data_IF_592144029933
#
_entry.id   IF_592144029933
#
_cell.length_a   1.000
_cell.length_b   1.000
_cell.length_c   1.000
_cell.angle_alpha   90.00
_cell.angle_beta   90.00
_cell.angle_gamma   90.00
#
_symmetry.space_group_name_H-M   'P 1'
#
loop_
_entity.id
_entity.type
_entity.pdbx_description
1 polymer ?
#
# COMPACT_ATOMS: atom_id res chain seq x y z
N UNK A 1 -22.54 21.00 6.18
CA UNK A 1 -21.24 20.69 6.08
C UNK A 1 -21.08 19.36 5.75
N UNK A 2 -20.69 19.18 4.22
CA UNK A 2 -20.96 17.68 3.86
C UNK A 2 -19.85 17.40 4.56
N UNK A 3 -20.11 15.83 5.34
CA UNK A 3 -18.88 14.99 6.12
C UNK A 3 -18.89 14.50 4.65
N UNK A 4 -17.44 14.71 3.81
CA UNK A 4 -16.74 13.88 2.69
C UNK A 4 -16.10 12.88 4.05
N UNK A 5 -16.65 11.82 3.72
CA UNK A 5 -15.63 10.36 4.12
C UNK A 5 -15.33 10.24 2.75
N UNK A 6 -13.70 10.89 2.77
CA UNK A 6 -12.90 10.74 2.37
C UNK A 6 -12.28 9.09 2.90
N UNK A 7 -13.27 8.13 2.97
CA UNK A 7 -12.87 6.72 3.14
C UNK A 7 -11.99 6.11 2.39
N UNK A 8 -10.96 6.78 2.73
CA UNK A 8 -9.47 6.14 3.42
C UNK A 8 -9.09 4.35 3.97
N UNK A 9 -10.38 3.83 4.02
CA UNK A 9 -10.72 2.64 4.69
C UNK A 9 -9.74 1.69 3.87
N UNK A 10 -8.52 1.30 3.97
CA UNK A 10 -7.75 0.39 3.33
C UNK A 10 -8.25 -1.48 3.70
N UNK A 11 -9.14 -1.64 2.75
CA UNK A 11 -9.44 -3.45 3.07
C UNK A 11 -8.45 -4.28 2.00
N UNK A 12 -8.80 -5.31 2.34
CA UNK A 12 -8.15 -6.43 1.82
C UNK A 12 -8.09 -7.81 2.11
N UNK A 13 -7.75 -8.72 1.02
CA UNK A 13 -7.96 -10.24 1.72
C UNK A 13 -6.46 -10.49 2.21
N UNK A 14 -6.25 -10.89 3.17
CA UNK A 14 -5.22 -11.52 3.59
C UNK A 14 -4.72 -13.01 4.08
N UNK A 15 -3.48 -13.20 3.61
CA UNK A 15 -2.63 -14.43 3.54
C UNK A 15 -2.59 -15.32 5.34
N UNK A 16 -2.61 -16.46 5.45
CA UNK A 16 -1.98 -16.83 7.06
C UNK A 16 -1.22 -16.14 7.94
N UNK A 17 -0.38 -15.40 7.44
CA UNK A 17 0.94 -14.64 7.90
C UNK A 17 0.34 -13.08 7.76
N UNK A 18 -1.07 -12.97 7.55
CA UNK A 18 -1.24 -11.39 7.88
C UNK A 18 -0.81 -10.65 6.73
N UNK A 19 -0.22 -11.04 5.42
CA UNK A 19 0.20 -10.11 4.59
C UNK A 19 -1.11 -10.26 3.42
N UNK A 20 -1.26 -9.06 2.67
CA UNK A 20 -2.24 -8.69 2.27
C UNK A 20 -2.16 -9.15 0.63
N UNK A 21 -2.91 -9.88 -0.05
CA UNK A 21 -2.86 -10.55 -1.53
C UNK A 21 -3.42 -9.02 -2.31
N UNK A 22 -4.61 -8.10 -1.33
CA UNK A 22 -4.85 -7.00 -2.37
C UNK A 22 -5.12 -5.78 -1.49
N UNK A 23 -4.67 -4.74 -1.82
CA UNK A 23 -4.95 -3.22 -1.27
C UNK A 23 -5.95 -2.85 -1.91
N UNK A 24 -6.75 -1.86 -1.44
CA UNK A 24 -7.62 -0.71 -2.06
C UNK A 24 -6.93 0.34 -1.11
N UNK A 25 -7.40 1.55 -1.80
CA UNK A 25 -6.97 3.14 -1.39
C UNK A 25 -8.21 3.69 -2.32
N UNK A 26 -9.30 4.24 -1.71
CA UNK A 26 -9.96 5.28 -2.38
C UNK A 26 -10.74 4.61 -3.66
N UNK A 27 -11.06 3.46 -4.11
CA UNK A 27 -11.79 2.54 -5.19
C UNK A 27 -10.44 2.31 -5.69
N UNK A 28 -9.34 2.96 -6.06
CA UNK A 28 -8.11 2.16 -6.19
C UNK A 28 -7.54 0.66 -6.08
N UNK A 29 -7.73 -0.49 -7.12
CA UNK A 29 -7.13 -1.85 -6.26
C UNK A 29 -5.57 -1.84 -6.40
N UNK A 30 -5.10 -2.32 -5.63
CA UNK A 30 -3.82 -2.44 -5.77
C UNK A 30 -3.18 -3.85 -5.48
N UNK A 31 -2.81 -4.88 -6.52
CA UNK A 31 -2.89 -6.14 -6.48
C UNK A 31 -1.05 -6.60 -5.71
N UNK A 32 -1.37 -7.54 -4.97
CA UNK A 32 0.35 -7.98 -4.87
C UNK A 32 1.21 -7.95 -5.98
N UNK A 33 2.04 -7.51 -5.91
CA UNK A 33 2.95 -7.94 -6.98
C UNK A 33 4.77 -8.41 -6.46
N UNK A 34 5.70 -8.18 -6.59
CA UNK A 34 6.79 -8.89 -6.43
C UNK A 34 7.48 -8.63 -4.63
N UNK A 35 8.19 -9.39 -4.44
CA UNK A 35 9.43 -8.88 -2.92
C UNK A 35 10.51 -8.19 -3.49
N UNK A 36 10.85 -7.15 -3.49
CA UNK A 36 11.81 -6.06 -3.86
C UNK A 36 12.89 -5.70 -2.99
N UNK A 37 14.23 -5.48 -2.95
CA UNK A 37 15.28 -4.74 -2.46
C UNK A 37 15.23 -3.80 -2.56
N UNK A 38 14.94 -2.56 -2.07
CA UNK A 38 15.23 -1.01 -2.27
C UNK A 38 16.74 -0.58 -1.85
N UNK A 39 17.57 0.28 -2.99
CA UNK A 39 18.44 1.02 -1.91
C UNK A 39 18.20 2.31 -1.32
N UNK A 40 19.13 3.16 -0.17
CA UNK A 40 18.57 4.26 0.43
C UNK A 40 17.98 4.98 -0.27
N UNK A 41 17.91 5.35 -1.32
CA UNK A 41 17.47 6.39 -1.54
C UNK A 41 16.27 6.12 -2.79
N UNK A 42 15.91 4.91 -2.88
CA UNK A 42 14.68 4.51 -2.90
C UNK A 42 13.63 4.18 -2.32
N UNK A 43 13.69 4.20 -1.10
CA UNK A 43 13.16 3.98 -0.26
C UNK A 43 11.90 4.89 -0.32
N UNK A 44 10.67 4.04 -0.05
CA UNK A 44 9.66 4.73 -0.18
C UNK A 44 8.97 6.25 0.91
N UNK A 45 9.04 7.14 1.36
CA UNK A 45 8.99 7.63 2.50
C UNK A 45 7.75 8.40 2.93
N UNK A 46 6.51 8.09 2.39
CA UNK A 46 5.22 8.40 2.62
C UNK A 46 4.32 7.23 3.75
N UNK A 47 4.71 7.09 4.49
CA UNK A 47 3.50 6.18 4.95
C UNK A 47 1.83 6.63 4.88
N UNK A 48 1.59 5.33 4.54
CA UNK A 48 -0.34 5.60 3.84
C UNK A 48 -1.13 4.79 4.54
N UNK A 49 -0.80 3.72 5.48
CA UNK A 49 -1.19 3.17 6.57
C UNK A 49 -1.44 3.22 7.02
N UNK A 50 -2.83 4.08 7.83
CA UNK A 50 -3.10 4.41 9.33
C UNK A 50 -3.53 3.97 9.84
N UNK A 51 -4.62 2.71 9.18
CA UNK A 51 -5.45 1.85 10.04
C UNK A 51 -5.16 0.38 9.90
N UNK A 52 -4.56 -0.19 8.70
CA UNK A 52 -3.89 -1.36 8.87
C UNK A 52 -2.66 -1.78 9.79
N UNK A 53 -1.73 -0.78 10.15
CA UNK A 53 -0.77 -1.09 10.84
C UNK A 53 -1.36 -1.01 12.23
N UNK A 54 -2.60 -1.01 13.03
CA UNK A 54 -3.02 -1.26 14.52
C UNK A 54 -3.34 -2.69 14.18
N UNK A 55 -3.56 -2.90 13.07
CA UNK A 55 -4.85 -4.58 12.76
C UNK A 55 -3.77 -5.18 12.69
N UNK A 56 -2.63 -5.15 11.55
CA UNK A 56 -1.39 -5.84 11.19
C UNK A 56 -0.29 -6.17 11.81
N UNK A 57 0.23 -4.72 12.57
CA UNK A 57 1.59 -4.19 12.41
C UNK A 57 1.86 -4.22 11.73
N UNK A 58 1.97 -4.27 10.20
CA UNK A 58 2.63 -4.14 8.68
C UNK A 58 2.35 -2.58 8.67
N UNK A 59 3.16 -1.81 7.97
CA UNK A 59 3.09 -0.68 7.24
C UNK A 59 3.55 -0.38 5.88
N UNK A 60 2.25 0.59 5.01
CA UNK A 60 2.37 0.81 3.61
C UNK A 60 3.02 2.13 3.37
N UNK A 61 3.87 2.13 2.35
CA UNK A 61 4.70 3.24 2.45
C UNK A 61 4.38 3.56 0.56
N UNK A 62 4.38 4.13 0.34
CA UNK A 62 4.61 5.71 -1.26
C UNK A 62 6.25 6.06 -1.10
N UNK A 63 6.09 5.94 -2.38
CA UNK A 63 7.49 7.22 -2.64
C UNK A 63 6.82 8.45 -3.01
N UNK A 64 5.69 8.29 -3.35
CA UNK A 64 5.32 9.76 -3.50
C UNK A 64 3.66 10.31 -2.75
N UNK A 65 3.52 12.14 -2.53
CA UNK A 65 2.64 11.96 -1.49
C UNK A 65 1.42 11.54 -2.33
N UNK A 66 1.00 11.99 -3.50
CA UNK A 66 -0.34 11.28 -4.64
C UNK A 66 -0.02 10.19 -5.11
N UNK A 67 -0.15 9.33 -4.14
CA UNK A 67 0.00 7.44 -4.35
C UNK A 67 -1.25 6.86 -4.80
N UNK A 68 -2.60 7.48 -5.13
CA UNK A 68 -3.68 7.37 -5.40
C UNK A 68 -3.98 7.29 -7.07
N UNK A 69 -4.21 6.14 -7.61
CA UNK A 69 -4.33 6.45 -9.10
C UNK A 69 -3.74 5.32 -9.98
N UNK A 70 -4.05 5.10 -11.17
CA UNK A 70 -3.84 4.16 -12.03
C UNK A 70 -2.24 4.20 -12.18
N UNK A 71 -1.44 3.38 -12.61
CA UNK A 71 0.04 3.09 -12.39
C UNK A 71 0.98 3.82 -11.13
N UNK A 72 0.37 3.79 -10.16
CA UNK A 72 0.95 4.35 -8.48
C UNK A 72 1.33 2.84 -8.54
N UNK A 73 2.39 2.44 -7.29
CA UNK A 73 3.10 1.96 -6.59
C UNK A 73 2.92 1.76 -5.41
N UNK A 74 2.89 1.30 -4.09
CA UNK A 74 2.91 1.21 -2.64
C UNK A 74 3.75 -0.08 -2.83
N UNK A 75 3.88 -0.07 -1.03
CA UNK A 75 5.36 -0.43 -0.58
C UNK A 75 5.19 -1.05 0.59
N UNK A 76 4.42 -2.39 1.31
CA UNK A 76 4.16 -3.11 2.32
C UNK A 76 6.20 -3.09 3.13
N UNK A 77 6.44 -2.71 4.29
CA UNK A 77 7.86 -2.98 4.50
C UNK A 77 7.50 -4.74 5.41
N UNK A 78 8.73 -5.38 4.88
CA UNK A 78 9.03 -6.38 5.17
C UNK A 78 10.01 -6.36 6.55
N UNK A 79 10.87 -6.65 5.95
CA UNK A 79 12.37 -6.54 7.06
C UNK A 79 13.28 -5.74 6.40
N UNK A 80 14.17 -4.79 6.70
CA UNK A 80 15.43 -4.53 6.78
C UNK A 80 14.74 -2.99 5.55
N UNK A 81 15.84 -3.35 4.01
CA UNK A 81 15.62 -3.21 3.35
C UNK A 81 14.36 -3.60 2.28
N UNK A 82 14.07 -4.64 2.50
CA UNK A 82 12.76 -5.69 1.58
C UNK A 82 11.57 -5.18 2.12
N UNK A 83 10.53 -4.69 0.95
CA UNK A 83 9.48 -4.29 0.59
C UNK A 83 8.47 -5.27 -0.27
N UNK A 84 7.33 -5.52 -0.12
CA UNK A 84 6.72 -6.41 -0.89
C UNK A 84 5.72 -4.93 -1.63
N UNK A 85 6.25 -5.02 -3.37
CA UNK A 85 5.64 -3.99 -4.41
C UNK A 85 4.08 -4.24 -4.49
N UNK A 86 3.01 -3.23 -4.06
CA UNK A 86 1.84 -3.63 -4.75
C UNK A 86 1.38 -2.40 -5.96
N UNK A 87 0.96 -2.40 -7.39
CA UNK A 87 0.42 -1.89 -8.48
C UNK A 87 -0.56 -1.82 -8.79
N UNK A 88 -0.80 -0.86 -9.06
CA UNK A 88 -2.36 -0.23 -9.13
C UNK A 88 -2.46 -0.76 -10.86
N UNK A 89 -3.49 -1.90 -11.56
CA UNK A 89 -3.37 -2.43 -12.83
C UNK A 89 -4.04 -0.62 -13.29
N UNK A 90 -3.72 -0.24 -14.23
CA UNK A 90 -4.72 0.53 -15.01
C UNK A 90 -5.49 -0.54 -15.86
N UNK A 91 -7.20 -0.76 -15.36
CA UNK A 91 -7.84 -1.30 -16.07
C UNK A 91 -7.77 -0.52 -17.57
N UNK A 92 -7.96 -1.21 -18.58
CA UNK A 92 -8.62 -0.53 -19.99
C UNK A 92 -10.49 -0.99 -19.37
#
# INVERSE_FOLDING_TARGET
MSASFSNRVIYGTWNIFSYPNRLYFDEYRYDIGIVVKLLDYEKPQYEVSRNIDKLTGKRIYSKEKNFIGNGKVVYLHLDGDRYLAFASGGGG
#
